data_IF_562233881365
#
_entry.id   IF_562233881365
#
_cell.length_a   1.000
_cell.length_b   1.000
_cell.length_c   1.000
_cell.angle_alpha   90.00
_cell.angle_beta   90.00
_cell.angle_gamma   90.00
#
_symmetry.space_group_name_H-M   'P 1'
#
loop_
_entity.id
_entity.type
_entity.pdbx_description
1 polymer ?
#
# COMPACT_ATOMS: atom_id res chain seq x y z
N UNK A 1 -17.95 -4.15 -15.54
CA UNK A 1 -17.29 -3.65 -16.96
C UNK A 1 -17.45 -2.49 -16.92
N UNK A 2 -16.44 -1.71 -17.21
CA UNK A 2 -16.91 -0.25 -17.20
C UNK A 2 -16.95 0.39 -18.40
N UNK A 3 -18.16 0.58 -17.95
CA UNK A 3 -19.03 1.11 -19.04
C UNK A 3 -18.60 2.89 -20.35
N UNK A 4 -17.01 3.09 -19.94
CA UNK A 4 -16.03 4.35 -20.24
C UNK A 4 -14.97 3.24 -19.89
N UNK A 5 -14.03 3.92 -20.87
CA UNK A 5 -12.84 4.23 -20.04
C UNK A 5 -11.49 5.26 -21.32
N UNK A 6 -10.52 5.67 -20.69
CA UNK A 6 -9.95 6.56 -21.15
C UNK A 6 -8.62 5.64 -21.55
N UNK A 7 -7.94 6.01 -22.57
CA UNK A 7 -6.62 5.43 -22.47
C UNK A 7 -5.56 6.36 -22.70
N UNK A 8 -4.43 6.11 -22.25
CA UNK A 8 -3.26 7.06 -21.88
C UNK A 8 -2.33 7.22 -23.45
N UNK A 9 -2.56 6.21 -23.73
CA UNK A 9 -0.75 5.62 -24.58
C UNK A 9 -1.78 6.28 -26.28
N UNK A 10 -3.04 5.61 -26.39
CA UNK A 10 -3.68 6.31 -27.50
C UNK A 10 -4.58 7.53 -27.54
N UNK A 11 -4.65 8.19 -26.45
CA UNK A 11 -5.24 9.43 -25.85
C UNK A 11 -6.73 9.50 -26.61
N UNK A 12 -7.26 8.53 -26.28
CA UNK A 12 -9.37 8.11 -26.65
C UNK A 12 -9.50 8.23 -25.34
N UNK A 13 -11.29 8.18 -25.49
CA UNK A 13 -12.11 7.44 -24.70
C UNK A 13 -12.71 6.35 -25.49
N UNK A 14 -13.08 5.63 -24.97
CA UNK A 14 -13.86 4.66 -25.23
C UNK A 14 -15.20 4.15 -24.63
N UNK A 15 -15.86 3.97 -25.41
CA UNK A 15 -17.23 3.69 -24.41
C UNK A 15 -17.91 2.48 -25.43
N UNK A 16 -18.73 1.43 -24.79
CA UNK A 16 -19.63 0.29 -24.98
C UNK A 16 -20.41 0.50 -25.81
N UNK A 17 -20.65 -0.19 -27.11
CA UNK A 17 -22.10 -0.06 -27.76
C UNK A 17 -23.02 -0.43 -26.85
N UNK A 18 -24.06 0.08 -26.99
CA UNK A 18 -25.23 0.02 -26.03
C UNK A 18 -25.66 1.17 -24.81
N UNK A 19 -24.22 1.70 -24.18
CA UNK A 19 -24.58 2.49 -23.05
C UNK A 19 -24.99 3.56 -23.90
N UNK A 20 -25.84 4.51 -22.78
CA UNK A 20 -26.78 5.73 -23.30
C UNK A 20 -25.80 6.96 -22.68
N UNK A 21 -25.40 7.88 -23.52
CA UNK A 21 -24.61 8.96 -23.47
C UNK A 21 -25.29 9.52 -21.82
N UNK A 22 -26.45 9.28 -21.82
CA UNK A 22 -27.45 10.56 -20.78
C UNK A 22 -27.46 9.50 -19.44
N UNK A 23 -27.28 8.31 -19.67
CA UNK A 23 -27.13 7.60 -18.50
C UNK A 23 -25.64 6.93 -17.50
N UNK A 24 -24.66 7.12 -18.37
CA UNK A 24 -23.48 6.99 -17.99
C UNK A 24 -22.55 8.79 -18.40
N UNK A 25 -23.64 9.86 -17.93
CA UNK A 25 -22.95 11.05 -17.54
C UNK A 25 -21.78 11.02 -16.27
N UNK A 26 -21.86 10.14 -15.35
CA UNK A 26 -20.99 10.13 -14.42
C UNK A 26 -19.87 9.21 -14.04
N UNK A 27 -19.96 8.19 -14.97
CA UNK A 27 -19.15 7.55 -15.67
C UNK A 27 -18.36 8.26 -16.59
N UNK A 28 -18.76 8.99 -17.43
CA UNK A 28 -18.19 10.41 -18.67
C UNK A 28 -17.60 11.14 -17.96
N UNK A 29 -17.79 11.56 -16.83
CA UNK A 29 -17.19 13.28 -15.77
C UNK A 29 -15.92 12.14 -15.31
N UNK A 30 -15.85 11.08 -14.75
CA UNK A 30 -14.48 10.25 -14.23
C UNK A 30 -13.59 10.16 -15.12
N UNK A 31 -14.27 9.88 -17.01
CA UNK A 31 -13.16 9.51 -17.60
C UNK A 31 -12.51 10.63 -18.20
N UNK A 32 -13.21 11.91 -18.62
CA UNK A 32 -13.15 13.09 -19.28
C UNK A 32 -11.83 13.78 -18.36
N UNK A 33 -12.31 13.27 -16.62
CA UNK A 33 -11.25 13.90 -15.82
C UNK A 33 -9.81 13.38 -16.21
N UNK A 34 -9.37 11.69 -16.10
CA UNK A 34 -8.50 11.45 -16.64
C UNK A 34 -7.92 12.03 -17.77
N UNK A 35 -8.61 12.66 -18.87
CA UNK A 35 -8.30 12.84 -20.19
C UNK A 35 -7.86 14.83 -20.08
N UNK A 36 -8.30 15.01 -18.89
CA UNK A 36 -8.10 16.80 -18.56
C UNK A 36 -6.84 16.43 -17.97
N UNK A 37 -6.77 15.72 -17.44
CA UNK A 37 -5.29 15.56 -16.68
C UNK A 37 -4.00 15.14 -17.30
N UNK A 38 -3.95 14.02 -18.01
CA UNK A 38 -3.20 13.83 -19.09
C UNK A 38 -2.98 14.96 -20.20
N UNK A 39 -3.51 15.80 -20.48
CA UNK A 39 -3.44 16.80 -21.40
C UNK A 39 -2.64 17.98 -20.49
N UNK A 40 -2.80 18.17 -19.21
CA UNK A 40 -1.46 19.16 -18.80
C UNK A 40 -0.21 18.01 -17.82
N UNK A 41 -0.70 16.92 -17.51
CA UNK A 41 0.64 16.54 -16.73
C UNK A 41 0.88 15.55 -17.18
N UNK A 42 0.64 14.50 -18.39
CA UNK A 42 1.65 13.70 -18.87
C UNK A 42 0.73 12.32 -18.04
N UNK A 43 0.34 12.11 -17.95
CA UNK A 43 -0.37 10.42 -16.92
C UNK A 43 0.58 9.15 -16.89
N UNK A 44 0.70 8.78 -18.19
CA UNK A 44 1.66 7.76 -18.47
C UNK A 44 2.89 8.23 -17.67
N UNK A 45 3.45 9.54 -18.17
CA UNK A 45 4.79 9.49 -17.02
C UNK A 45 5.05 9.91 -15.87
N UNK A 46 3.83 10.42 -15.43
CA UNK A 46 3.03 10.57 -13.96
C UNK A 46 3.19 9.23 -13.40
N UNK A 47 2.61 7.84 -13.77
CA UNK A 47 2.49 6.64 -13.73
C UNK A 47 3.80 5.71 -13.66
N UNK A 48 4.52 6.35 -14.51
CA UNK A 48 6.13 5.60 -14.72
C UNK A 48 7.12 5.91 -13.30
N UNK A 49 6.74 4.76 -12.88
CA UNK A 49 7.51 4.71 -11.02
C UNK A 49 8.36 3.63 -11.15
N UNK A 50 9.46 3.83 -10.85
CA UNK A 50 10.47 3.07 -10.92
C UNK A 50 10.44 1.46 -10.56
N UNK A 51 10.59 0.30 -10.69
CA UNK A 51 10.44 -0.90 -10.74
C UNK A 51 10.18 -1.13 -9.05
N UNK A 52 10.88 -0.21 -7.95
CA UNK A 52 10.87 -0.79 -6.78
C UNK A 52 10.16 0.27 -5.71
N UNK A 53 9.45 0.86 -6.52
CA UNK A 53 8.52 1.96 -5.71
C UNK A 53 6.93 1.59 -5.92
N UNK A 54 6.60 0.45 -5.30
CA UNK A 54 5.04 -0.30 -4.95
C UNK A 54 4.38 0.50 -4.55
N UNK A 55 4.48 1.26 -3.47
CA UNK A 55 4.17 2.24 -2.42
C UNK A 55 3.73 3.39 -2.85
N UNK A 56 4.33 3.98 -3.81
CA UNK A 56 5.03 5.15 -4.33
C UNK A 56 3.48 5.10 -5.42
N UNK A 57 3.84 4.05 -6.35
CA UNK A 57 2.85 3.33 -7.41
C UNK A 57 1.31 3.55 -6.93
N UNK A 58 1.00 2.95 -5.74
CA UNK A 58 -0.71 2.94 -5.33
C UNK A 58 -0.58 4.41 -4.87
N UNK A 59 0.37 5.68 -4.26
CA UNK A 59 0.14 6.79 -4.28
C UNK A 59 -0.32 7.60 -5.35
N UNK A 60 0.41 7.35 -6.28
CA UNK A 60 0.11 8.09 -7.52
C UNK A 60 -1.41 7.40 -8.48
N UNK A 61 -1.96 6.09 -8.22
CA UNK A 61 -2.68 6.06 -8.51
C UNK A 61 -4.05 6.10 -7.66
N UNK A 62 -4.10 6.60 -6.90
CA UNK A 62 -4.91 7.06 -6.24
C UNK A 62 -4.89 8.67 -5.88
N UNK A 63 -3.80 9.12 -6.35
CA UNK A 63 -4.20 10.87 -7.24
C UNK A 63 -4.86 10.51 -8.13
N UNK A 64 -4.46 9.87 -9.38
CA UNK A 64 -5.61 9.98 -10.49
C UNK A 64 -6.80 9.23 -10.35
N UNK A 65 -7.04 8.49 -9.82
CA UNK A 65 -8.30 7.82 -9.60
C UNK A 65 -9.53 9.14 -8.90
N UNK A 66 -8.65 9.38 -7.43
CA UNK A 66 -9.24 10.20 -6.58
C UNK A 66 -9.77 11.68 -6.76
N UNK A 67 -8.69 11.87 -7.93
CA UNK A 67 -9.27 13.56 -8.77
C UNK A 67 -10.54 13.02 -9.29
N UNK A 68 -10.25 12.07 -10.33
CA UNK A 68 -11.93 11.90 -11.44
C UNK A 68 -12.47 11.12 -10.66
N UNK A 69 -12.57 10.52 -9.48
CA UNK A 69 -13.84 10.04 -8.74
C UNK A 69 -14.56 11.27 -7.96
N UNK A 70 -13.69 12.65 -7.28
CA UNK A 70 -14.06 13.65 -6.91
C UNK A 70 -15.16 14.68 -7.94
N UNK A 71 -13.96 14.60 -9.01
CA UNK A 71 -15.02 15.47 -9.56
C UNK A 71 -16.51 14.71 -10.71
N UNK A 72 -16.29 13.52 -10.76
CA UNK A 72 -17.70 12.66 -10.84
C UNK A 72 -18.81 13.06 -9.87
N UNK A 73 -18.53 13.09 -8.70
CA UNK A 73 -19.24 13.35 -7.32
C UNK A 73 -19.54 14.51 -7.49
N UNK A 74 -18.80 15.87 -7.86
CA UNK A 74 -18.99 17.44 -8.06
C UNK A 74 -19.76 17.64 -9.17
N UNK A 75 -19.57 16.53 -10.04
CA UNK A 75 -20.69 17.17 -11.45
C UNK A 75 -22.03 16.25 -10.92
N UNK A 76 -21.97 15.51 -10.24
CA UNK A 76 -23.63 14.47 -10.02
C UNK A 76 -23.98 15.91 -9.02
N UNK A 77 -23.63 16.00 -7.87
CA UNK A 77 -24.05 17.23 -7.13
C UNK A 77 -24.21 18.80 -7.43
N UNK A 78 -23.72 19.07 -8.81
CA UNK A 78 -24.23 20.13 -9.42
C UNK A 78 -25.51 19.64 -10.63
N UNK A 79 -25.23 18.42 -10.77
CA UNK A 79 -26.60 18.54 -11.86
C UNK A 79 -27.90 18.22 -10.74
N UNK A 80 -27.69 17.86 -9.59
CA UNK A 80 -29.29 17.73 -8.41
C UNK A 80 -29.19 19.68 -7.42
N UNK A 81 -28.64 20.23 -8.54
CA UNK A 81 -28.77 21.79 -7.97
C UNK A 81 -27.65 22.41 -7.02
N UNK A 82 -26.66 21.34 -6.26
CA UNK A 82 -26.25 21.77 -4.99
C UNK A 82 -25.15 22.00 -5.23
N UNK A 83 -24.00 22.74 -4.70
CA UNK A 83 -22.55 23.12 -4.68
C UNK A 83 -21.59 21.83 -4.95
N UNK A 84 -21.17 22.25 -5.68
CA UNK A 84 -20.12 21.39 -6.47
C UNK A 84 -18.95 21.03 -6.26
N UNK A 85 -19.30 20.65 -4.77
CA UNK A 85 -17.66 20.18 -3.37
C UNK A 85 -18.78 19.04 -3.09
N UNK A 86 -17.97 18.24 -2.82
CA UNK A 86 -18.48 16.66 -2.16
C UNK A 86 -18.53 16.80 -0.36
N UNK A 87 -19.83 16.71 -0.19
CA UNK A 87 -20.14 16.10 1.40
C UNK A 87 -19.86 15.50 2.01
N UNK A 88 -19.31 15.02 3.08
CA UNK A 88 -18.98 14.02 3.86
C UNK A 88 -20.24 12.47 3.99
N UNK A 89 -20.91 13.13 3.76
CA UNK A 89 -21.81 11.81 3.24
C UNK A 89 -21.83 11.16 1.49
N UNK A 90 -21.51 12.59 0.62
CA UNK A 90 -21.19 11.82 -0.63
C UNK A 90 -20.01 11.06 -0.81
N UNK A 91 -19.04 11.52 -0.26
CA UNK A 91 -17.68 10.55 0.17
C UNK A 91 -18.37 9.15 0.82
N UNK A 92 -18.78 9.32 1.85
CA UNK A 92 -18.95 8.21 2.62
C UNK A 92 -19.76 7.01 1.66
N UNK A 93 -20.81 7.66 0.69
CA UNK A 93 -21.84 6.94 -0.42
C UNK A 93 -20.14 6.29 -1.26
N UNK A 94 -19.35 7.23 -1.61
CA UNK A 94 -18.38 6.36 -2.20
C UNK A 94 -17.61 5.00 -1.79
N UNK A 95 -17.00 4.86 -0.56
CA UNK A 95 -16.90 3.68 0.61
C UNK A 95 -18.20 2.45 0.96
N UNK A 96 -18.89 3.09 0.69
CA UNK A 96 -19.99 2.47 0.97
C UNK A 96 -20.31 1.39 -0.19
N UNK A 97 -20.68 2.18 -1.00
CA UNK A 97 -20.42 1.61 -2.77
C UNK A 97 -19.20 0.84 -3.14
N UNK A 98 -17.91 0.82 -3.13
CA UNK A 98 -17.04 0.08 -2.90
C UNK A 98 -17.28 -1.22 -2.10
N UNK A 99 -17.48 -1.42 -1.07
CA UNK A 99 -17.94 -2.68 -0.24
C UNK A 99 -19.31 -3.13 -0.99
N UNK A 100 -19.71 -2.44 -1.97
CA UNK A 100 -20.93 -3.22 -2.90
C UNK A 100 -20.09 -3.18 -4.37
N UNK A 101 -19.42 -2.80 -4.72
CA UNK A 101 -18.22 -3.40 -5.64
C UNK A 101 -18.28 -5.00 -6.06
N UNK A 102 -17.93 -5.27 -4.46
CA UNK A 102 -17.66 -6.73 -4.64
C UNK A 102 -19.22 -7.79 -4.72
N UNK A 103 -19.86 -6.94 -4.44
CA UNK A 103 -21.49 -8.05 -4.97
C UNK A 103 -21.57 -8.08 -6.53
N UNK A 104 -21.34 -6.77 -7.45
CA UNK A 104 -21.17 -6.97 -8.68
C UNK A 104 -20.51 -7.95 -9.55
N UNK A 105 -19.28 -8.24 -8.59
CA UNK A 105 -18.11 -8.81 -9.19
C UNK A 105 -17.45 -10.11 -8.82
N UNK A 106 -18.66 -11.57 -9.19
CA UNK A 106 -17.78 -12.27 -7.80
C UNK A 106 -16.41 -13.28 -8.16
N UNK A 107 -15.86 -12.60 -9.69
CA UNK A 107 -14.11 -12.71 -9.53
C UNK A 107 -13.67 -12.28 -8.23
N UNK A 108 -13.80 -10.64 -8.45
CA UNK A 108 -13.40 -9.73 -6.96
C UNK A 108 -13.71 -9.96 -5.73
N UNK A 109 -15.19 -10.76 -5.53
CA UNK A 109 -15.24 -10.85 -4.40
C UNK A 109 -14.18 -12.42 -3.66
N UNK A 110 -14.07 -13.30 -4.52
CA UNK A 110 -13.58 -14.32 -4.27
C UNK A 110 -12.07 -13.64 -4.38
N UNK A 111 -11.64 -13.34 -4.97
CA UNK A 111 -10.03 -12.36 -4.76
C UNK A 111 -9.53 -12.66 -2.82
N UNK A 112 -7.99 -12.68 -3.38
CA UNK A 112 -7.35 -12.75 -1.44
C UNK A 112 -7.39 -10.93 -1.71
N UNK A 113 -7.61 -10.73 -0.05
CA UNK A 113 -8.25 -9.34 1.07
C UNK A 113 -6.91 -8.07 0.04
N UNK A 114 -6.09 -8.23 -0.54
CA UNK A 114 -4.88 -7.30 -0.68
C UNK A 114 -5.73 -7.25 -2.25
N UNK A 115 -5.74 -8.01 -3.17
CA UNK A 115 -5.97 -7.72 -4.46
C UNK A 115 -7.74 -6.81 -4.25
N UNK A 116 -8.54 -7.17 -3.25
CA UNK A 116 -9.64 -6.43 -3.18
C UNK A 116 -9.07 -4.98 -2.64
N UNK A 117 -8.12 -4.76 -2.16
CA UNK A 117 -8.23 -3.70 -1.06
C UNK A 117 -7.11 -2.41 -2.16
N UNK A 118 -6.53 -3.51 -2.62
CA UNK A 118 -5.19 -2.55 -3.58
C UNK A 118 -6.32 -1.82 -4.77
N UNK A 119 -6.79 -2.89 -5.70
CA UNK A 119 -8.01 -1.94 -6.33
C UNK A 119 -8.98 -1.25 -6.33
N UNK A 120 -9.81 -0.90 -4.72
CA UNK A 120 -10.21 -0.23 -4.43
C UNK A 120 -9.52 0.85 -3.49
N UNK A 121 -8.37 0.78 -3.09
CA UNK A 121 -7.89 1.95 -2.47
C UNK A 121 -7.64 3.40 -3.34
N UNK A 122 -7.49 3.65 -4.16
CA UNK A 122 -7.21 5.04 -5.43
C UNK A 122 -8.68 5.59 -5.47
N UNK A 123 -9.81 4.95 -5.48
CA UNK A 123 -11.04 5.26 -5.64
C UNK A 123 -11.37 5.90 -4.36
N UNK A 124 -11.41 4.83 -3.36
CA UNK A 124 -12.27 5.63 -1.86
C UNK A 124 -10.98 6.52 -0.92
N UNK A 125 -9.33 6.30 -1.05
CA UNK A 125 -8.96 6.77 0.13
C UNK A 125 -8.24 8.05 -0.82
N UNK A 126 -8.40 7.83 -2.15
CA UNK A 126 -7.84 8.77 -3.00
C UNK A 126 -8.71 10.33 -3.16
N UNK A 127 -10.13 9.68 -3.17
CA UNK A 127 -10.95 10.70 -3.53
C UNK A 127 -11.24 11.58 -2.03
N UNK A 128 -10.89 11.08 -0.79
CA UNK A 128 -11.07 11.40 0.67
C UNK A 128 -9.63 12.56 0.33
N UNK A 129 -8.47 12.07 -0.14
CA UNK A 129 -7.00 12.72 -0.02
C UNK A 129 -7.25 13.85 -0.87
N UNK A 130 -8.11 13.75 -2.05
CA UNK A 130 -8.19 14.77 -2.74
C UNK A 130 -8.56 15.86 -2.11
N UNK A 131 -10.03 15.11 -1.81
CA UNK A 131 -10.95 16.53 -1.40
C UNK A 131 -10.32 17.01 -0.11
N UNK A 132 -9.72 16.85 0.73
CA UNK A 132 -9.01 17.17 1.92
C UNK A 132 -8.19 18.25 1.23
N UNK A 133 -7.12 18.32 0.14
CA UNK A 133 -6.39 19.02 -0.92
C UNK A 133 -7.38 19.84 -1.31
N UNK A 134 -8.54 19.86 -1.77
CA UNK A 134 -9.33 20.77 -2.30
C UNK A 134 -10.07 21.85 -1.48
N UNK A 135 -10.16 21.00 -0.33
CA UNK A 135 -10.37 22.08 1.02
C UNK A 135 -9.39 22.65 1.46
N UNK A 136 -8.52 22.46 1.31
CA UNK A 136 -7.48 23.48 1.85
C UNK A 136 -6.52 24.22 0.56
N UNK A 137 -6.62 24.03 -0.55
CA UNK A 137 -6.55 24.58 -1.68
C UNK A 137 -6.96 25.16 -2.57
N UNK A 138 -8.11 25.23 -2.26
CA UNK A 138 -9.29 25.65 -3.42
C UNK A 138 -9.01 24.71 -4.67
N UNK A 139 -9.07 25.54 -5.91
CA UNK A 139 -8.68 25.28 -7.60
C UNK A 139 -7.50 24.77 -7.52
N UNK A 140 -5.94 25.28 -6.92
CA UNK A 140 -4.73 24.86 -6.76
C UNK A 140 -4.62 23.24 -6.95
N UNK A 141 -5.30 22.49 -6.21
CA UNK A 141 -5.38 20.78 -5.70
C UNK A 141 -5.24 20.14 -7.03
N UNK A 142 -6.22 20.84 -7.88
CA UNK A 142 -6.23 20.09 -9.49
C UNK A 142 -4.62 20.09 -10.20
N UNK A 143 -4.15 20.68 -10.10
CA UNK A 143 -2.36 20.75 -10.04
C UNK A 143 -1.83 20.44 -9.30
N UNK A 144 -2.10 20.55 -8.10
CA UNK A 144 -0.64 20.63 -7.38
C UNK A 144 -0.45 19.44 -6.61
N UNK A 145 -1.38 18.22 -6.87
CA UNK A 145 -1.01 16.72 -6.58
C UNK A 145 -0.92 16.03 -7.62
N UNK A 146 -0.47 16.77 -8.88
CA UNK A 146 0.58 16.12 -10.33
C UNK A 146 1.72 16.70 -9.63
N UNK A 147 1.73 17.76 -9.82
CA UNK A 147 3.03 18.61 -9.71
C UNK A 147 4.34 18.54 -8.08
N UNK A 148 3.10 18.23 -7.58
CA UNK A 148 4.35 17.55 -5.91
C UNK A 148 3.51 16.72 -5.37
N UNK A 149 3.22 15.50 -5.86
CA UNK A 149 2.60 13.98 -5.16
C UNK A 149 2.72 13.52 -4.26
N UNK A 150 1.87 12.66 -3.25
CA UNK A 150 2.24 11.87 -2.66
C UNK A 150 3.16 10.80 -2.81
N UNK A 151 3.87 10.73 -1.94
CA UNK A 151 5.32 9.73 -2.57
C UNK A 151 4.86 8.07 -1.27
N UNK A 152 3.76 7.93 -1.15
CA UNK A 152 3.32 6.84 -0.47
C UNK A 152 1.81 6.65 -0.33
N UNK A 153 1.51 5.67 0.03
CA UNK A 153 0.16 5.51 1.03
C UNK A 153 -0.07 5.99 2.26
N UNK A 154 0.84 6.38 3.43
CA UNK A 154 0.19 7.02 4.06
C UNK A 154 -0.09 8.20 3.70
N UNK A 155 1.06 9.00 3.33
CA UNK A 155 -0.04 10.37 3.10
C UNK A 155 -1.40 10.42 2.23
N UNK A 156 -1.77 9.71 1.64
CA UNK A 156 -2.54 9.26 0.64
C UNK A 156 -4.42 9.49 1.99
N UNK A 157 -3.66 8.35 2.85
CA UNK A 157 -4.57 7.74 4.34
C UNK A 157 -4.47 8.97 5.68
N UNK A 158 -3.58 9.95 5.14
CA UNK A 158 -3.27 10.85 6.44
C UNK A 158 -2.76 12.61 5.61
N UNK A 159 -3.84 12.80 4.99
CA UNK A 159 -3.52 14.32 3.93
C UNK A 159 -2.50 15.44 4.92
N UNK A 160 -2.58 15.13 5.92
CA UNK A 160 -2.04 16.04 7.20
C UNK A 160 -0.34 15.61 6.85
N UNK A 161 0.06 14.36 6.65
CA UNK A 161 1.18 14.17 6.44
C UNK A 161 2.01 14.60 4.86
N UNK A 162 1.00 14.99 4.20
CA UNK A 162 1.39 15.39 2.64
C UNK A 162 1.56 16.39 2.74
N UNK A 163 0.79 17.62 3.28
CA UNK A 163 0.99 18.86 4.13
C UNK A 163 2.12 19.22 4.54
N UNK A 164 2.24 18.13 5.29
CA UNK A 164 4.17 18.48 6.38
C UNK A 164 5.10 18.16 5.52
N UNK A 165 4.79 17.31 4.46
CA UNK A 165 6.16 16.90 3.21
C UNK A 165 6.41 15.50 3.88
N UNK A 166 5.88 14.97 4.91
CA UNK A 166 6.80 13.68 5.65
C UNK A 166 6.71 12.70 4.79
N UNK A 167 7.98 12.78 4.37
CA UNK A 167 8.62 11.00 3.25
C UNK A 167 8.21 10.10 4.30
N UNK A 168 8.28 8.83 3.66
CA UNK A 168 9.17 7.92 4.33
C UNK A 168 10.12 7.04 4.81
N UNK A 169 10.49 6.67 5.57
CA UNK A 169 11.53 6.70 6.40
C UNK A 169 12.02 4.96 5.42
N UNK A 170 13.07 5.19 4.59
CA UNK A 170 13.68 3.26 4.25
C UNK A 170 14.83 2.52 5.53
N UNK A 171 13.70 2.02 6.08
CA UNK A 171 14.70 1.19 7.16
C UNK A 171 15.71 -0.02 6.31
N UNK A 172 17.14 -0.28 6.60
CA UNK A 172 17.88 -0.58 6.23
C UNK A 172 17.42 -2.25 5.68
N UNK A 173 17.34 -2.94 4.77
CA UNK A 173 17.33 -4.32 5.08
C UNK A 173 18.43 -5.32 5.75
N UNK A 174 18.15 -6.52 6.28
CA UNK A 174 18.86 -7.44 6.51
C UNK A 174 19.95 -7.86 5.82
N UNK A 175 21.17 -7.93 5.92
CA UNK A 175 22.11 -8.64 4.79
C UNK A 175 22.19 -9.92 4.71
N UNK A 176 22.62 -10.97 3.87
CA UNK A 176 22.60 -12.05 3.66
C UNK A 176 23.83 -12.06 3.19
N UNK A 177 24.86 -13.36 3.31
CA UNK A 177 26.06 -13.60 2.34
C UNK A 177 25.59 -13.64 1.39
N UNK A 178 25.60 -13.26 0.03
CA UNK A 178 25.14 -13.96 -1.35
C UNK A 178 25.94 -14.85 -2.01
N UNK A 179 25.54 -16.12 -2.01
CA UNK A 179 26.59 -17.46 -3.04
C UNK A 179 26.62 -17.14 -4.79
N UNK A 180 27.11 -17.78 -5.02
CA UNK A 180 27.10 -17.69 -6.47
C UNK A 180 26.28 -18.45 -6.60
N UNK A 181 25.19 -17.35 -7.68
CA UNK A 181 23.69 -18.07 -8.39
C UNK A 181 22.63 -17.48 -7.51
N UNK A 182 22.90 -16.49 -7.06
CA UNK A 182 22.23 -15.59 -6.00
C UNK A 182 21.19 -14.57 -7.19
N UNK A 183 19.81 -14.58 -7.19
CA UNK A 183 19.13 -13.52 -8.55
C UNK A 183 18.08 -13.20 -7.19
N UNK A 184 18.15 -11.62 -7.86
CA UNK A 184 17.09 -10.60 -7.30
C UNK A 184 16.28 -11.32 -8.29
N UNK A 185 14.74 -11.11 -7.38
CA UNK A 185 13.82 -11.46 -8.08
C UNK A 185 12.69 -9.95 -8.02
N UNK A 186 12.56 -9.17 -7.15
CA UNK A 186 11.95 -8.04 -6.76
C UNK A 186 12.61 -7.19 -5.80
N UNK A 187 12.46 -6.29 -5.26
CA UNK A 187 12.25 -5.42 -4.22
C UNK A 187 11.84 -4.23 -4.30
N UNK A 188 11.23 -3.27 -3.07
CA UNK A 188 10.24 -2.29 -2.90
C UNK A 188 10.32 -1.77 -1.87
N UNK A 189 9.63 -0.79 -1.67
CA UNK A 189 8.86 0.19 -0.71
C UNK A 189 7.29 -1.03 -0.28
N UNK A 190 7.15 -0.72 1.29
CA UNK A 190 6.05 -1.39 1.87
C UNK A 190 5.44 -0.33 2.81
N UNK A 191 4.44 -0.22 2.22
CA UNK A 191 3.60 1.23 2.70
C UNK A 191 2.49 1.21 4.16
N UNK A 192 1.95 2.32 4.52
CA UNK A 192 0.72 1.40 5.64
C UNK A 192 -0.27 0.90 5.23
N UNK A 193 -0.86 0.99 3.66
CA UNK A 193 -1.75 0.27 3.34
C UNK A 193 -1.33 -1.10 3.40
N UNK A 194 0.38 -1.82 3.39
CA UNK A 194 0.11 -2.82 2.96
C UNK A 194 -0.04 -3.51 4.08
N UNK A 195 0.45 -2.66 5.45
CA UNK A 195 0.33 -2.98 6.54
C UNK A 195 -0.96 -3.27 7.22
N UNK A 196 -1.47 -2.15 6.87
CA UNK A 196 -3.03 -2.44 6.95
C UNK A 196 -3.69 -3.92 6.74
N UNK A 197 -3.59 -4.29 5.57
CA UNK A 197 -4.05 -5.23 5.29
C UNK A 197 -3.67 -6.60 5.75
N UNK A 198 -2.08 -6.62 5.82
CA UNK A 198 -1.53 -7.85 6.36
C UNK A 198 -2.03 -8.03 8.50
N UNK A 199 -2.19 -6.82 8.69
CA UNK A 199 -2.25 -7.04 9.79
C UNK A 199 -4.50 -7.01 10.22
N UNK A 200 -4.85 -6.66 9.65
CA UNK A 200 -6.61 -6.83 9.16
C UNK A 200 -6.75 -8.07 8.79
N UNK A 201 -6.21 -8.87 7.81
CA UNK A 201 -6.71 -10.34 7.32
C UNK A 201 -5.57 -11.25 8.21
N UNK A 202 -4.95 -10.95 9.16
CA UNK A 202 -4.26 -12.27 10.10
C UNK A 202 -4.70 -11.80 11.64
N UNK A 203 -5.10 -10.45 12.14
CA UNK A 203 -5.24 -10.28 13.54
C UNK A 203 -6.14 -9.68 13.77
N UNK A 204 -7.22 -8.79 12.54
CA UNK A 204 -8.50 -8.23 12.46
C UNK A 204 -8.24 -6.44 12.66
N UNK A 205 -9.45 -6.18 11.92
CA UNK A 205 -9.67 -4.57 12.00
C UNK A 205 -9.11 -3.75 13.63
N UNK A 206 -9.47 -3.76 14.23
CA UNK A 206 -8.66 -3.01 15.32
C UNK A 206 -7.45 -3.05 15.30
N UNK A 207 -6.75 -4.50 15.43
CA UNK A 207 -5.09 -4.32 15.41
C UNK A 207 -4.50 -3.44 14.05
N UNK A 208 -4.95 -4.01 12.96
CA UNK A 208 -5.14 -2.95 11.77
C UNK A 208 -4.90 -1.35 11.88
N UNK A 209 -6.14 -0.78 12.43
CA UNK A 209 -6.24 0.83 12.58
C UNK A 209 -5.56 1.20 14.12
N UNK A 210 -5.35 0.11 14.86
CA UNK A 210 -4.36 0.65 16.39
C UNK A 210 -2.83 0.89 15.23
N UNK A 211 -2.68 0.21 15.07
CA UNK A 211 -1.05 -0.23 14.52
C UNK A 211 -0.24 0.15 13.42
N UNK A 212 -1.01 -0.20 12.17
CA UNK A 212 -0.55 0.63 10.46
C UNK A 212 -0.25 2.19 11.06
N UNK A 213 -0.79 3.00 11.06
CA UNK A 213 -1.20 4.05 10.96
C UNK A 213 0.19 4.96 11.69
N UNK A 214 1.01 3.82 12.73
CA UNK A 214 2.45 4.06 13.25
C UNK A 214 3.72 3.89 12.87
N UNK A 215 3.31 3.03 11.30
CA UNK A 215 4.58 3.00 10.48
C UNK A 215 4.98 4.17 9.51
N UNK A 216 6.55 4.16 9.83
CA UNK A 216 7.16 5.37 9.05
C UNK A 216 7.73 4.79 7.72
N UNK A 217 7.85 3.79 7.55
CA UNK A 217 8.32 2.98 6.33
C UNK A 217 8.43 1.47 6.05
N UNK A 218 8.21 0.83 5.14
CA UNK A 218 8.93 -0.57 4.73
C UNK A 218 9.87 -0.59 3.67
N UNK A 219 10.78 -1.71 4.18
CA UNK A 219 11.20 -2.34 2.52
C UNK A 219 11.23 -3.73 2.27
N UNK A 220 11.12 -4.32 1.41
CA UNK A 220 11.53 -5.72 0.59
C UNK A 220 12.42 -5.86 -0.11
N UNK A 221 13.06 -7.46 0.02
CA UNK A 221 13.95 -7.69 -1.17
C UNK A 221 13.61 -8.93 -1.00
N UNK A 222 13.52 -10.00 -2.43
CA UNK A 222 13.05 -10.85 -2.83
C UNK A 222 14.53 -11.63 -3.38
N UNK A 223 14.84 -12.51 -2.91
CA UNK A 223 16.55 -13.05 -4.05
C UNK A 223 15.96 -14.60 -3.92
N UNK A 224 16.81 -15.22 -4.70
CA UNK A 224 16.29 -16.69 -5.09
C UNK A 224 17.46 -17.33 -4.88
N UNK A 225 17.98 -18.24 -4.49
CA UNK A 225 19.16 -18.88 -3.74
C UNK A 225 18.42 -20.84 -3.94
N UNK A 226 18.55 -21.03 -4.98
CA UNK A 226 18.61 -22.45 -5.02
C UNK A 226 16.70 -22.17 -5.96
N UNK A 227 15.76 -23.13 -5.00
CA UNK A 227 14.69 -23.62 -5.78
C UNK A 227 14.00 -22.53 -4.86
N UNK A 228 13.43 -22.34 -3.85
CA UNK A 228 13.18 -21.52 -3.53
C UNK A 228 13.35 -20.01 -2.84
N UNK A 229 12.33 -19.11 -2.97
CA UNK A 229 13.02 -17.38 -2.50
C UNK A 229 13.14 -17.28 -1.26
N UNK A 230 13.84 -16.46 -0.82
CA UNK A 230 14.15 -15.27 0.33
C UNK A 230 13.96 -14.43 -0.05
N UNK A 231 12.94 -14.06 1.16
CA UNK A 231 12.34 -12.87 1.62
C UNK A 231 13.23 -11.70 2.74
N UNK A 232 13.64 -10.63 2.78
CA UNK A 232 14.17 -9.56 3.08
C UNK A 232 13.81 -8.30 3.43
N UNK A 233 12.79 -8.35 4.61
CA UNK A 233 12.05 -7.53 5.46
C UNK A 233 12.72 -6.53 6.09
N UNK A 234 12.52 -5.30 6.28
CA UNK A 234 12.51 -4.62 7.33
C UNK A 234 11.33 -3.14 7.60
N UNK A 235 11.02 -3.35 8.48
CA UNK A 235 10.01 -1.83 8.42
C UNK A 235 10.14 -1.10 9.88
N UNK A 236 9.97 0.21 10.15
CA UNK A 236 10.20 1.30 10.55
C UNK A 236 9.30 1.86 11.68
N UNK A 237 9.19 2.17 12.74
CA UNK A 237 8.00 2.51 13.11
C UNK A 237 8.22 3.47 14.31
N UNK A 238 7.30 4.66 14.15
CA UNK A 238 7.29 6.13 15.67
C UNK A 238 7.88 5.79 16.74
N UNK A 239 8.29 4.40 17.44
CA UNK A 239 8.27 4.20 18.73
C UNK A 239 9.02 3.07 18.82
N UNK A 240 9.95 2.75 19.80
CA UNK A 240 10.37 1.53 20.21
C UNK A 240 8.81 0.69 21.06
N UNK A 241 7.77 1.17 21.53
CA UNK A 241 7.07 1.12 21.75
C UNK A 241 5.85 -0.14 20.63
N UNK A 242 5.81 0.76 19.67
CA UNK A 242 5.06 0.47 18.57
C UNK A 242 5.80 -0.30 18.00
N UNK A 243 7.09 -0.59 17.60
CA UNK A 243 7.77 -1.33 17.08
C UNK A 243 7.85 -2.71 17.79
N UNK A 244 7.74 -2.43 19.12
CA UNK A 244 7.65 -3.83 19.54
C UNK A 244 6.05 -4.69 19.73
N UNK A 245 5.08 -3.68 19.75
CA UNK A 245 3.67 -4.47 19.52
C UNK A 245 3.52 -4.93 18.20
N UNK A 246 4.41 -4.25 17.30
CA UNK A 246 4.70 -4.77 15.36
C UNK A 246 5.42 -6.38 15.70
N UNK A 247 6.52 -6.53 16.67
CA UNK A 247 6.98 -7.18 16.40
C UNK A 247 6.43 -8.91 17.30
N UNK A 248 5.56 -8.33 18.16
CA UNK A 248 4.27 -9.51 18.39
C UNK A 248 3.50 -9.76 17.90
N UNK A 249 2.87 -8.91 16.86
CA UNK A 249 1.57 -8.78 15.91
C UNK A 249 2.47 -9.72 14.79
N UNK A 250 3.45 -9.69 14.19
CA UNK A 250 4.12 -10.01 13.09
C UNK A 250 4.27 -11.55 13.39
N UNK A 251 4.41 -12.23 14.73
CA UNK A 251 5.08 -13.69 15.15
C UNK A 251 3.45 -13.98 15.11
N UNK A 252 2.75 -13.57 15.27
CA UNK A 252 1.23 -13.92 15.01
C UNK A 252 0.23 -14.11 13.92
N UNK A 253 0.81 -12.98 13.06
CA UNK A 253 1.12 -13.15 11.52
C UNK A 253 1.52 -14.47 11.08
N UNK A 254 2.64 -14.82 11.19
CA UNK A 254 3.26 -16.12 10.75
C UNK A 254 3.07 -17.76 11.31
N UNK A 255 2.57 -17.13 12.38
CA UNK A 255 1.67 -18.02 12.89
C UNK A 255 0.30 -18.44 12.62
N UNK A 256 -0.20 -17.71 11.83
CA UNK A 256 -1.76 -17.91 10.90
C UNK A 256 -1.55 -18.00 9.94
N UNK A 257 -0.36 -17.42 9.17
CA UNK A 257 0.03 -17.47 7.54
C UNK A 257 0.33 -19.27 7.36
N UNK A 258 1.57 -19.74 7.61
CA UNK A 258 1.92 -20.88 7.84
C UNK A 258 0.97 -21.87 8.48
N UNK A 259 1.34 -22.92 8.02
CA UNK A 259 0.91 -24.33 8.48
C UNK A 259 1.79 -25.02 9.47
N UNK A 260 2.84 -24.27 9.25
CA UNK A 260 3.79 -25.32 10.11
C UNK A 260 4.31 -23.63 10.12
N UNK A 261 4.83 -23.31 11.54
CA UNK A 261 5.43 -22.58 12.29
C UNK A 261 6.48 -23.04 13.78
N UNK A 262 7.53 -23.45 13.64
CA UNK A 262 7.89 -24.11 14.78
C UNK A 262 9.56 -23.21 15.07
N UNK A 263 9.15 -22.11 16.31
CA UNK A 263 10.00 -21.34 16.80
C UNK A 263 10.86 -22.05 17.76
N UNK A 264 11.95 -22.63 16.84
CA UNK A 264 13.24 -22.79 18.19
C UNK A 264 13.91 -21.75 18.72
N UNK A 265 13.51 -20.54 18.80
CA UNK A 265 14.05 -19.38 19.58
C UNK A 265 13.10 -18.28 19.83
N UNK A 266 12.76 -18.20 21.06
CA UNK A 266 11.18 -16.95 20.94
C UNK A 266 12.33 -15.98 22.27
N UNK A 267 12.73 -14.99 21.78
CA UNK A 267 13.24 -14.05 22.95
C UNK A 267 12.76 -12.42 22.51
N UNK A 268 12.56 -12.03 23.69
CA UNK A 268 12.44 -10.32 23.43
C UNK A 268 12.46 -9.62 22.33
N UNK A 269 13.50 -10.16 21.57
CA UNK A 269 14.25 -9.70 20.86
C UNK A 269 14.21 -9.91 19.29
N UNK A 270 14.38 -11.29 19.85
CA UNK A 270 14.59 -12.45 18.15
C UNK A 270 13.65 -13.21 18.75
N UNK A 271 12.75 -13.64 17.23
CA UNK A 271 11.86 -14.96 16.84
C UNK A 271 12.30 -15.44 15.78
N UNK A 272 13.25 -16.98 15.91
CA UNK A 272 13.50 -17.96 14.38
C UNK A 272 13.01 -19.09 14.56
N UNK A 273 13.20 -20.10 13.55
CA UNK A 273 12.99 -21.04 13.85
C UNK A 273 12.08 -21.77 12.20
N UNK A 274 11.57 -22.77 12.02
CA UNK A 274 11.52 -23.30 10.64
C UNK A 274 9.76 -22.76 10.64
N UNK A 275 9.42 -22.59 9.34
CA UNK A 275 8.12 -22.17 8.37
C UNK A 275 8.18 -23.12 7.50
N UNK A 276 7.14 -23.10 6.69
CA UNK A 276 6.14 -23.65 5.19
C UNK A 276 7.32 -23.42 4.52
N UNK A 277 7.84 -22.51 4.33
CA UNK A 277 9.19 -22.43 3.11
C UNK A 277 10.56 -22.17 3.19
N UNK A 278 10.96 -22.64 4.39
CA UNK A 278 12.16 -23.14 4.94
C UNK A 278 12.45 -22.27 6.45
N UNK A 279 13.77 -22.11 6.75
CA UNK A 279 13.93 -21.62 8.37
C UNK A 279 13.63 -19.95 8.02
N UNK A 280 13.33 -19.05 8.92
CA UNK A 280 13.03 -17.61 9.39
C UNK A 280 13.93 -17.33 10.37
N UNK A 281 13.99 -15.62 10.34
CA UNK A 281 14.66 -15.12 11.43
C UNK A 281 14.38 -13.47 12.04
N UNK A 282 13.29 -13.34 12.76
CA UNK A 282 12.79 -11.99 12.66
C UNK A 282 13.30 -11.72 13.88
N UNK A 283 13.72 -10.47 14.06
CA UNK A 283 14.49 -9.52 14.99
C UNK A 283 13.52 -8.06 15.44
N UNK A 284 13.84 -7.43 16.18
CA UNK A 284 13.79 -6.07 16.69
C UNK A 284 15.08 -5.68 16.97
N UNK A 285 15.05 -4.12 16.97
CA UNK A 285 16.28 -3.04 17.42
C UNK A 285 15.75 -1.85 17.35
N UNK A 286 15.47 -1.36 18.31
CA UNK A 286 14.65 0.09 18.60
C UNK A 286 13.66 -0.19 18.51
N UNK A 287 13.34 1.02 17.16
CA UNK A 287 12.29 1.38 16.63
C UNK A 287 11.99 0.19 15.19
N UNK A 288 12.99 -0.65 14.96
CA UNK A 288 12.93 -0.83 13.66
C UNK A 288 12.71 -2.64 13.97
N UNK A 289 11.50 -3.50 13.04
CA UNK A 289 11.47 -4.99 12.88
C UNK A 289 12.03 -5.41 11.43
N UNK A 290 13.06 -6.50 11.68
CA UNK A 290 13.34 -7.19 10.41
C UNK A 290 13.19 -8.27 9.94
N UNK A 291 12.83 -9.14 9.36
CA UNK A 291 12.91 -10.55 9.19
C UNK A 291 13.97 -10.78 7.69
N UNK A 292 13.87 -11.98 7.88
CA UNK A 292 14.89 -13.09 7.09
C UNK A 292 14.09 -14.39 6.66
N UNK A 293 13.04 -14.43 5.87
CA UNK A 293 12.41 -15.97 5.72
C UNK A 293 12.91 -16.31 4.40
N UNK A 294 12.07 -17.81 4.67
CA UNK A 294 12.61 -18.73 3.45
C UNK A 294 14.50 -19.23 3.52
N UNK A 295 15.23 -19.02 4.09
CA UNK A 295 16.41 -19.80 4.40
C UNK A 295 16.36 -20.97 4.43
N UNK A 296 17.39 -21.90 3.00
CA UNK A 296 17.56 -22.75 2.55
C UNK A 296 18.18 -23.98 3.63
N UNK A 297 18.74 -23.68 4.09
CA UNK A 297 20.29 -24.72 5.13
C UNK A 297 20.34 -24.09 6.45
N UNK A 298 20.76 -25.01 7.38
CA UNK A 298 20.98 -24.79 8.83
C UNK A 298 22.55 -23.74 8.75
N UNK A 299 23.46 -24.13 7.97
CA UNK A 299 24.58 -22.79 7.94
C UNK A 299 24.63 -21.81 7.97
N UNK A 300 23.67 -21.34 7.45
CA UNK A 300 23.03 -19.59 6.42
C UNK A 300 22.09 -19.31 7.74
N UNK A 301 21.35 -20.42 8.26
CA UNK A 301 20.14 -19.58 9.27
C UNK A 301 21.10 -20.09 10.70
N UNK A 302 21.54 -20.26 10.61
CA UNK A 302 22.62 -19.99 11.92
C UNK A 302 24.01 -18.93 12.31
N UNK A 303 23.95 -18.31 11.01
CA UNK A 303 24.86 -17.50 10.87
C UNK A 303 23.93 -16.10 10.92
N UNK A 304 23.11 -15.80 10.37
CA UNK A 304 21.96 -15.37 9.93
C UNK A 304 21.49 -14.60 11.93
N UNK A 305 20.85 -15.97 12.34
CA UNK A 305 20.74 -16.49 13.99
C UNK A 305 21.68 -15.55 14.82
N UNK A 306 23.03 -16.01 14.62
CA UNK A 306 24.03 -15.55 15.60
C UNK A 306 24.07 -14.08 15.00
N UNK A 307 23.85 -13.58 14.31
CA UNK A 307 24.06 -11.96 13.86
C UNK A 307 23.20 -10.93 14.81
N UNK A 308 21.33 -11.78 14.57
CA UNK A 308 20.49 -11.33 14.80
C UNK A 308 20.31 -11.39 16.41
N UNK A 309 21.27 -12.19 17.42
CA UNK A 309 21.29 -12.40 18.65
C UNK A 309 22.60 -11.25 19.42
N UNK A 310 23.41 -10.86 18.69
CA UNK A 310 24.56 -10.18 19.24
C UNK A 310 24.23 -8.52 18.99
N UNK A 311 23.84 -8.17 17.98
CA UNK A 311 23.22 -6.61 17.61
C UNK A 311 22.18 -6.44 19.27
N UNK A 312 23.10 -5.58 20.28
CA UNK A 312 21.88 -5.01 21.01
C UNK A 312 20.94 -4.73 20.60
N UNK A 313 19.60 -4.45 21.25
CA UNK A 313 18.83 -3.81 21.05
C UNK A 313 18.99 -2.68 21.76
N UNK A 314 19.49 -1.43 20.68
CA UNK A 314 19.76 -0.19 20.53
C UNK A 314 18.69 0.27 21.79
N UNK A 315 19.72 1.09 22.97
CA UNK A 315 18.98 1.69 23.82
C UNK A 315 19.07 3.17 23.82
N UNK A 316 17.97 3.53 23.42
CA UNK A 316 16.90 4.32 23.30
C UNK A 316 18.07 5.91 23.97
N UNK A 317 18.77 6.07 23.66
CA UNK A 317 19.31 7.85 23.66
C UNK A 317 17.98 9.24 23.60
#
# INVERSE_FOLDING_TARGET
QAAAFYDYDEKKLFLLEGASVDEEKSTLAHELSHALADQHFDLNRFMETGPSNDDEDLAHSAVVEGQASWLMIAYGLKQAGQPAVPTEQALQAIVDSDSSFGSDYPVLKNAPLYIQQSLLFPYSEGTRFFDSVYKKMGRRAFSAVFTDPPSNSSQIIHPDRYFAHQRAVTPKLPSIAERKGTKEIAEGSIGEFDHEILLRQYLGAESAKELAPRLLGGQFRIVRDGKDPILLYASRWDSTTSAGQYFIAYQKVLHRKWRTCDPSVSTATVFAGVGDNGRFVMRISGDTVSSVEGIPDDERWDQIKAEAEKEPAVATR
#
